data_IF_076155998131
#
_entry.id   IF_076155998131
#
_cell.length_a   1.000
_cell.length_b   1.000
_cell.length_c   1.000
_cell.angle_alpha   90.00
_cell.angle_beta   90.00
_cell.angle_gamma   90.00
#
_symmetry.space_group_name_H-M   'P 1'
#
loop_
_entity.id
_entity.type
_entity.pdbx_description
1 polymer ?
#
# COMPACT_ATOMS: atom_id res chain seq x y z
N UNK A 1 8.16 12.73 -19.52
CA UNK A 1 7.81 13.28 -17.97
C UNK A 1 8.59 12.62 -17.06
N UNK A 2 8.81 13.18 -15.74
CA UNK A 2 9.97 13.27 -15.00
C UNK A 2 9.33 14.29 -13.86
N UNK A 3 9.25 13.68 -12.47
CA UNK A 3 9.25 14.57 -11.38
C UNK A 3 8.80 13.60 -10.08
N UNK A 4 8.15 12.51 -10.42
CA UNK A 4 6.89 12.00 -9.40
C UNK A 4 8.22 11.09 -8.60
N UNK A 5 7.78 11.61 -6.72
CA UNK A 5 8.55 11.10 -5.92
C UNK A 5 8.43 9.34 -5.90
N UNK A 6 7.21 8.92 -6.49
CA UNK A 6 7.02 7.47 -7.12
C UNK A 6 5.92 6.95 -7.30
N UNK A 7 5.78 5.78 -8.36
CA UNK A 7 4.64 5.01 -8.93
C UNK A 7 4.12 3.83 -7.83
N UNK A 8 3.07 3.40 -8.51
CA UNK A 8 2.11 2.20 -7.81
C UNK A 8 1.84 1.68 -8.25
N UNK A 9 2.13 1.20 -9.89
CA UNK A 9 1.68 0.30 -10.49
C UNK A 9 2.16 -1.22 -10.52
N UNK A 10 2.35 -1.53 -9.19
CA UNK A 10 2.89 -2.59 -8.81
C UNK A 10 2.20 -3.75 -7.58
N UNK A 11 2.36 -4.64 -7.62
CA UNK A 11 1.58 -5.80 -7.11
C UNK A 11 2.80 -6.46 -5.90
N UNK A 12 3.79 -6.76 -6.11
CA UNK A 12 4.46 -8.04 -6.01
C UNK A 12 5.08 -7.65 -4.61
N UNK A 13 5.10 -6.88 -4.07
CA UNK A 13 6.18 -6.67 -2.77
C UNK A 13 5.23 -5.95 -1.70
N UNK A 14 6.00 -5.87 -0.33
CA UNK A 14 5.32 -5.31 0.89
C UNK A 14 6.41 -4.59 1.16
N UNK A 15 7.22 -3.81 0.63
CA UNK A 15 8.03 -2.94 0.27
C UNK A 15 8.08 -1.96 -0.44
N UNK A 16 8.62 -0.97 -0.25
CA UNK A 16 8.77 0.11 -1.10
C UNK A 16 10.31 -0.57 -2.07
N UNK A 17 10.50 -0.02 -3.01
CA UNK A 17 11.98 -0.88 -3.70
C UNK A 17 12.28 0.41 -5.03
N UNK A 18 13.60 0.30 -4.95
CA UNK A 18 14.13 0.97 -6.34
C UNK A 18 13.85 -0.09 -7.92
N UNK A 19 13.58 0.37 -8.80
CA UNK A 19 13.49 -0.10 -10.47
C UNK A 19 14.40 1.19 -11.27
N UNK A 20 15.04 0.07 -12.19
CA UNK A 20 15.40 1.35 -13.47
C UNK A 20 14.20 1.13 -14.37
N UNK A 21 14.69 2.66 -14.78
CA UNK A 21 13.47 3.06 -16.13
C UNK A 21 14.06 3.53 -17.36
N UNK A 22 13.44 2.59 -18.15
CA UNK A 22 14.18 3.59 -19.42
C UNK A 22 13.83 4.35 -20.03
N UNK A 23 14.22 6.05 -20.39
CA UNK A 23 13.91 6.74 -20.87
C UNK A 23 13.63 6.83 -22.35
N UNK A 24 12.95 8.06 -22.60
CA UNK A 24 12.83 7.45 -24.25
C UNK A 24 14.42 8.14 -25.04
N UNK A 25 15.25 8.45 -24.26
CA UNK A 25 16.86 9.17 -24.53
C UNK A 25 17.70 8.13 -24.63
N UNK A 26 17.22 6.48 -23.83
CA UNK A 26 17.78 5.97 -24.10
C UNK A 26 18.55 5.47 -22.37
N UNK A 27 18.70 6.78 -21.52
CA UNK A 27 19.18 6.70 -20.21
C UNK A 27 18.07 5.91 -19.11
N UNK A 28 19.02 5.14 -18.43
CA UNK A 28 18.50 4.52 -17.27
C UNK A 28 18.79 5.48 -16.11
N UNK A 29 17.33 5.30 -15.46
CA UNK A 29 17.18 6.44 -14.12
C UNK A 29 16.17 5.36 -13.27
N UNK A 30 16.99 5.23 -12.29
CA UNK A 30 16.13 5.09 -10.78
C UNK A 30 14.78 5.17 -10.45
N UNK A 31 13.64 4.57 -10.42
CA UNK A 31 12.54 5.40 -10.03
C UNK A 31 12.02 4.53 -9.15
N UNK A 32 11.29 5.11 -7.77
CA UNK A 32 10.88 4.60 -6.30
C UNK A 32 9.37 3.97 -7.05
N UNK A 33 9.73 2.64 -6.96
CA UNK A 33 8.10 1.67 -6.58
C UNK A 33 8.08 1.73 -5.13
N UNK A 34 6.33 2.32 -4.83
CA UNK A 34 6.12 2.02 -3.66
C UNK A 34 3.96 1.24 -3.81
N UNK A 35 4.62 -0.22 -3.59
CA UNK A 35 3.98 -1.14 -3.97
C UNK A 35 1.99 -1.06 -3.65
N UNK A 36 1.31 -1.61 -4.31
CA UNK A 36 -0.41 -1.36 -4.08
C UNK A 36 -0.76 -2.24 -4.01
N UNK A 37 -2.41 -2.99 -3.83
CA UNK A 37 -3.20 -4.02 -3.46
C UNK A 37 -4.22 -4.12 -4.51
N UNK A 38 -4.51 -5.34 -4.83
CA UNK A 38 -5.94 -5.68 -5.39
C UNK A 38 -6.59 -6.41 -4.57
N UNK A 39 -6.01 -7.19 -3.45
CA UNK A 39 -6.65 -8.18 -2.51
C UNK A 39 -7.76 -7.05 -1.25
N UNK A 40 -6.50 -6.57 -0.36
CA UNK A 40 -7.13 -5.41 0.49
C UNK A 40 -7.51 -4.29 0.02
N UNK A 41 -8.60 -4.50 -1.15
CA UNK A 41 -9.05 -3.17 -1.76
C UNK A 41 -10.90 -3.47 -1.84
N UNK A 42 -10.87 -2.58 -1.51
CA UNK A 42 -12.83 -2.84 -1.83
C UNK A 42 -13.90 -2.79 -2.80
N UNK A 43 -12.95 -2.54 -4.00
CA UNK A 43 -12.94 -3.22 -5.74
C UNK A 43 -13.57 -4.36 -5.51
N UNK A 44 -13.22 -5.00 -4.35
CA UNK A 44 -13.35 -6.85 -4.29
C UNK A 44 -15.46 -6.96 -4.30
N UNK A 45 -15.73 -5.93 -3.68
CA UNK A 45 -17.13 -5.95 -3.76
C UNK A 45 -17.82 -5.67 -4.93
N UNK A 46 -17.45 -5.47 -6.08
CA UNK A 46 -17.80 -5.41 -7.31
C UNK A 46 -17.17 -6.76 -8.49
N UNK A 47 -16.36 -7.55 -7.21
CA UNK A 47 -15.84 -9.17 -8.67
C UNK A 47 -16.54 -9.98 -8.63
N UNK A 48 -16.55 -11.23 -9.35
CA UNK A 48 -17.10 -12.65 -8.64
C UNK A 48 -16.50 -13.03 -8.23
N UNK A 49 -15.60 -13.03 -8.12
CA UNK A 49 -14.85 -13.44 -6.32
C UNK A 49 -14.31 -11.99 -5.61
N UNK A 50 -16.15 -11.99 -4.69
CA UNK A 50 -15.71 -10.83 -4.05
C UNK A 50 -16.02 -10.91 -2.33
N UNK A 51 -15.86 -9.84 -1.72
CA UNK A 51 -16.55 -9.66 -0.83
C UNK A 51 -18.44 -8.99 -0.04
N UNK A 52 -18.90 -10.43 -0.05
CA UNK A 52 -20.29 -10.45 0.18
C UNK A 52 -20.70 -9.33 1.35
N UNK A 53 -20.23 -9.00 2.61
CA UNK A 53 -20.48 -7.86 3.32
C UNK A 53 -19.39 -7.47 3.62
N UNK A 54 -19.78 -6.34 4.67
CA UNK A 54 -18.79 -5.41 5.37
C UNK A 54 -17.72 -6.48 6.33
N UNK A 55 -18.53 -7.32 6.60
CA UNK A 55 -17.56 -8.55 7.51
C UNK A 55 -16.54 -9.26 7.02
N UNK A 56 -16.79 -9.40 6.22
CA UNK A 56 -15.49 -10.09 5.36
C UNK A 56 -14.36 -9.49 4.76
N UNK A 57 -15.20 -7.99 4.44
CA UNK A 57 -13.91 -6.76 3.91
C UNK A 57 -13.14 -6.37 5.40
N UNK A 58 -13.95 -6.46 6.65
CA UNK A 58 -13.00 -6.33 8.11
C UNK A 58 -12.31 -7.34 8.36
N UNK A 59 -12.78 -8.71 8.00
CA UNK A 59 -11.83 -10.00 8.54
C UNK A 59 -10.46 -9.86 8.11
N UNK A 60 -11.07 -9.73 6.54
CA UNK A 60 -9.35 -9.76 5.30
C UNK A 60 -8.71 -8.54 6.22
N UNK A 61 -9.09 -7.47 5.96
CA UNK A 61 -8.04 -6.35 6.47
C UNK A 61 -7.68 -6.47 7.70
N UNK A 62 -8.43 -7.23 8.83
CA UNK A 62 -7.69 -7.35 9.95
C UNK A 62 -7.18 -8.82 10.33
N UNK A 63 -7.20 -9.44 9.45
CA UNK A 63 -5.90 -10.41 9.28
C UNK A 63 -4.58 -10.45 8.89
N UNK A 64 -4.82 -9.70 7.49
CA UNK A 64 -4.07 -9.24 6.85
C UNK A 64 -2.88 -8.03 8.08
N UNK A 65 -3.75 -7.42 8.54
CA UNK A 65 -3.36 -6.23 9.47
C UNK A 65 -2.44 -6.71 10.52
N UNK A 66 -2.98 -8.07 11.58
CA UNK A 66 -2.79 -8.94 12.29
C UNK A 66 -0.85 -9.49 11.98
N UNK A 67 -0.99 -10.36 10.78
CA UNK A 67 0.21 -10.69 10.69
C UNK A 67 1.08 -9.83 10.02
N UNK A 68 0.60 -8.67 9.41
CA UNK A 68 1.68 -7.43 9.01
C UNK A 68 2.17 -7.13 10.49
N UNK A 69 2.17 -6.83 11.47
CA UNK A 69 2.04 -6.29 12.73
C UNK A 69 2.84 -7.40 13.27
N UNK A 70 2.73 -8.89 13.30
CA UNK A 70 3.31 -9.12 14.12
C UNK A 70 4.76 -9.70 13.28
N UNK A 71 4.86 -9.78 12.00
CA UNK A 71 5.99 -10.28 11.37
C UNK A 71 7.23 -8.63 11.38
N UNK A 72 6.49 -7.54 11.89
CA UNK A 72 6.79 -6.44 12.58
C UNK A 72 8.06 -6.19 13.49
N UNK A 73 8.00 -7.14 14.83
CA UNK A 73 8.60 -7.52 15.30
C UNK A 73 9.90 -7.48 15.17
N UNK A 74 10.29 -7.94 13.89
CA UNK A 74 11.39 -8.49 12.68
C UNK A 74 11.65 -7.37 12.10
N UNK A 75 10.56 -7.36 10.91
CA UNK A 75 11.00 -6.90 9.95
C UNK A 75 9.46 -6.18 9.46
N UNK A 76 9.44 -4.38 9.73
CA UNK A 76 8.14 -3.94 9.71
C UNK A 76 8.24 -3.98 7.68
N UNK A 77 6.53 -3.92 7.58
CA UNK A 77 6.18 -3.72 5.95
C UNK A 77 4.87 -2.94 5.80
N UNK A 78 4.98 -2.35 4.72
CA UNK A 78 3.41 -1.80 4.41
C UNK A 78 2.31 -2.61 4.27
N UNK A 79 1.39 -2.29 4.40
CA UNK A 79 -0.23 -2.12 4.46
C UNK A 79 -0.97 -1.72 3.40
N UNK A 80 -1.58 -1.82 2.42
CA UNK A 80 -2.45 -0.63 1.54
C UNK A 80 -3.52 -1.11 1.43
N UNK A 81 -4.52 -0.03 1.71
CA UNK A 81 -5.99 -0.20 1.93
C UNK A 81 -6.58 0.09 0.50
N UNK A 82 -6.89 -0.21 -0.39
CA UNK A 82 -7.98 0.18 -1.51
C UNK A 82 -9.60 0.47 -1.28
N UNK A 83 -9.62 1.64 -1.64
CA UNK A 83 -11.41 2.08 -1.20
C UNK A 83 -11.75 2.84 -2.44
N UNK A 84 -13.08 3.29 -2.55
CA UNK A 84 -13.55 3.34 -3.57
C UNK A 84 -14.68 4.35 -2.75
N UNK A 85 -14.72 5.80 -3.74
CA UNK A 85 -16.07 6.15 -2.33
C UNK A 85 -17.63 6.04 -2.82
N UNK A 86 -17.62 5.44 -4.34
CA UNK A 86 -19.18 4.58 -4.84
C UNK A 86 -19.39 3.23 -4.42
N UNK A 87 -17.80 2.59 -3.55
CA UNK A 87 -18.35 1.11 -3.02
C UNK A 87 -18.36 1.21 -1.90
N UNK A 88 -17.19 1.60 -1.17
CA UNK A 88 -16.76 1.44 0.65
C UNK A 88 -17.73 2.77 1.34
N UNK A 89 -17.79 3.93 0.83
CA UNK A 89 -19.12 4.84 0.51
C UNK A 89 -20.24 4.60 1.36
N UNK A 90 -20.60 3.05 0.91
CA UNK A 90 -22.65 2.95 1.08
C UNK A 90 -22.23 2.50 2.41
N UNK A 91 -23.27 3.13 2.57
CA UNK A 91 -24.27 2.69 4.11
C UNK A 91 -23.82 0.95 5.03
N UNK A 92 -23.72 -0.20 3.58
CA UNK A 92 -23.53 -1.23 3.97
C UNK A 92 -22.23 -1.36 4.11
N UNK A 93 -21.40 -1.04 3.75
CA UNK A 93 -20.00 -1.50 3.51
C UNK A 93 -18.83 -0.41 4.49
N UNK A 94 -19.27 0.53 4.88
CA UNK A 94 -18.81 1.72 5.87
C UNK A 94 -18.76 1.19 6.91
N UNK A 95 -19.27 0.71 7.71
CA UNK A 95 -18.98 0.66 9.13
C UNK A 95 -17.78 -0.78 8.86
N UNK A 96 -17.53 -1.48 7.97
CA UNK A 96 -15.88 -2.38 7.97
C UNK A 96 -15.00 -1.65 7.89
N UNK A 97 -14.68 -0.56 7.69
CA UNK A 97 -13.51 0.37 7.02
C UNK A 97 -13.37 1.31 8.87
N UNK A 98 -15.03 1.54 9.84
CA UNK A 98 -14.46 2.07 11.00
C UNK A 98 -13.81 1.05 11.80
N UNK A 99 -14.67 0.00 11.85
CA UNK A 99 -13.87 -1.06 12.40
C UNK A 99 -12.99 -1.68 12.93
N UNK A 100 -12.24 -1.51 11.48
CA UNK A 100 -10.43 -1.82 10.86
C UNK A 100 -9.63 -0.56 11.31
N UNK A 101 -10.50 0.71 11.32
CA UNK A 101 -9.53 1.62 12.35
C UNK A 101 -9.65 1.80 13.32
N UNK A 102 -11.06 1.12 14.09
CA UNK A 102 -11.07 1.05 15.46
C UNK A 102 -9.89 0.10 15.91
N UNK A 103 -9.83 -1.09 15.04
CA UNK A 103 -8.77 -2.20 15.58
C UNK A 103 -7.21 -1.68 15.09
N UNK A 104 -6.96 -1.01 14.31
CA UNK A 104 -5.72 -0.61 14.19
C UNK A 104 -5.30 0.58 15.16
N UNK A 105 -6.31 1.09 15.61
CA UNK A 105 -5.95 2.36 16.82
C UNK A 105 -5.60 1.33 18.58
N UNK A 106 -6.26 -0.04 18.22
CA UNK A 106 -5.91 -0.40 19.85
C UNK A 106 -4.20 -0.83 19.49
N UNK A 107 -3.45 -0.63 18.69
CA UNK A 107 -2.20 -1.33 18.23
C UNK A 107 -1.10 -0.26 18.45
N UNK A 108 -0.28 -0.20 19.38
CA UNK A 108 0.97 0.38 19.60
C UNK A 108 1.92 0.20 18.00
N UNK A 109 2.47 1.18 17.94
CA UNK A 109 3.68 1.20 16.48
C UNK A 109 3.39 0.93 15.27
N UNK A 110 2.24 1.98 15.25
CA UNK A 110 1.60 1.68 13.45
C UNK A 110 1.70 3.05 13.22
N UNK A 111 2.43 3.03 12.24
CA UNK A 111 2.21 4.27 11.18
C UNK A 111 1.29 4.59 9.84
N UNK A 112 0.00 5.24 10.81
CA UNK A 112 -0.74 5.94 9.41
C UNK A 112 -0.14 6.56 8.78
N UNK A 113 0.10 6.92 7.58
CA UNK A 113 0.69 7.90 6.65
C UNK A 113 -0.03 8.34 5.46
N UNK A 114 0.68 9.49 4.42
CA UNK A 114 -0.21 9.10 3.48
C UNK A 114 1.55 8.76 2.68
N UNK A 115 1.13 7.74 1.62
CA UNK A 115 2.28 7.52 0.53
C UNK A 115 3.25 8.40 0.31
N UNK A 116 3.38 9.32 -0.10
CA UNK A 116 4.23 10.49 -0.29
C UNK A 116 5.08 10.25 1.18
N UNK A 117 4.72 9.85 2.13
CA UNK A 117 5.40 10.33 3.42
C UNK A 117 6.13 9.23 3.28
N UNK A 118 5.63 8.17 3.16
CA UNK A 118 6.09 6.61 2.84
C UNK A 118 7.87 6.59 1.72
N UNK A 119 7.24 7.19 0.66
CA UNK A 119 8.33 7.65 -0.56
C UNK A 119 9.54 8.62 0.13
N UNK A 120 8.67 9.50 1.08
CA UNK A 120 10.24 10.47 1.47
C UNK A 120 11.01 9.93 2.42
N UNK A 121 10.36 9.17 3.34
CA UNK A 121 11.02 8.20 4.21
C UNK A 121 12.24 7.13 3.57
N UNK A 122 11.55 6.29 2.71
CA UNK A 122 12.11 5.70 2.01
C UNK A 122 13.38 5.75 1.23
N UNK A 123 13.35 7.26 0.54
CA UNK A 123 14.68 8.00 0.13
C UNK A 123 15.60 8.19 1.23
N UNK A 124 15.22 8.30 2.04
CA UNK A 124 15.67 9.38 2.75
C UNK A 124 17.00 7.89 3.79
N UNK A 125 16.39 7.16 4.04
CA UNK A 125 16.80 5.99 4.83
C UNK A 125 17.34 4.67 3.60
N UNK A 126 16.90 4.71 2.50
CA UNK A 126 17.47 3.65 1.40
C UNK A 126 17.40 4.30 0.53
N UNK A 127 18.48 5.44 0.16
CA UNK A 127 18.84 5.70 -1.56
C UNK A 127 19.17 5.10 -2.50
N UNK A 128 18.64 5.70 -3.36
CA UNK A 128 18.50 4.77 -4.91
C UNK A 128 20.27 4.56 -4.99
N UNK A 129 20.34 3.16 -5.73
CA UNK A 129 21.74 2.67 -5.59
C UNK A 129 22.78 3.71 -6.74
N UNK A 130 24.02 3.58 -6.43
CA UNK A 130 24.41 4.77 -7.11
C UNK A 130 24.97 3.60 -8.78
N UNK A 131 24.81 4.53 -9.24
CA UNK A 131 25.02 3.46 -10.70
C UNK A 131 23.76 4.19 -12.06
N UNK A 132 23.51 4.87 -11.76
CA UNK A 132 22.65 6.00 -13.35
C UNK A 132 23.75 7.15 -13.66
N UNK A 133 24.71 6.23 -14.27
CA UNK A 133 25.75 7.41 -15.39
C UNK A 133 24.68 8.04 -16.13
N UNK A 134 24.89 9.54 -16.27
CA UNK A 134 24.10 10.30 -17.80
C UNK A 134 24.25 9.53 -19.03
#
# INVERSE_FOLDING_TARGET
VGGFAYDSDYYGDDLPFWTRVRRTDGAEVPHLVVPYTLDCNDMRFALPQGFATGEHFFVYLRDSFDALWAEGADTPRLMSVGMHCRLLGRPGRIGALQRFLDHVARHDRVWVCRRLDIANHWRQHFPAPAGATP
#
